data_IF_843776168382
#
_entry.id   IF_843776168382
#
_cell.length_a   1.000
_cell.length_b   1.000
_cell.length_c   1.000
_cell.angle_alpha   90.00
_cell.angle_beta   90.00
_cell.angle_gamma   90.00
#
_symmetry.space_group_name_H-M   'P 1'
#
loop_
_entity.id
_entity.type
_entity.pdbx_description
1 polymer ?
#
# COMPACT_ATOMS: atom_id res chain seq x y z
N UNK A 1 -12.40 1.24 41.25
CA UNK A 1 -10.75 1.04 40.66
C UNK A 1 -10.26 2.05 40.37
N UNK A 2 -9.11 1.85 40.23
CA UNK A 2 -8.23 2.90 39.89
C UNK A 2 -7.87 3.50 38.28
N UNK A 3 -7.66 4.65 38.41
CA UNK A 3 -7.79 5.12 36.66
C UNK A 3 -6.65 4.86 35.61
N UNK A 4 -5.71 3.93 36.43
CA UNK A 4 -4.84 3.34 35.71
C UNK A 4 -5.06 1.91 35.65
N UNK A 5 -5.64 1.27 36.35
CA UNK A 5 -6.53 -0.05 35.79
C UNK A 5 -7.18 0.55 34.73
N UNK A 6 -8.40 1.14 34.94
CA UNK A 6 -8.87 1.42 33.34
C UNK A 6 -8.42 1.41 31.76
N UNK A 7 -7.27 2.72 32.17
CA UNK A 7 -6.55 2.87 31.12
C UNK A 7 -5.63 1.65 30.37
N UNK A 8 -5.58 0.71 31.19
CA UNK A 8 -4.80 -0.48 30.71
C UNK A 8 -5.61 -1.30 30.38
N UNK A 9 -7.06 -0.95 30.62
CA UNK A 9 -8.30 -1.90 29.64
C UNK A 9 -8.45 -1.46 28.74
N UNK A 10 -8.79 -0.23 28.79
CA UNK A 10 -8.74 0.89 27.27
C UNK A 10 -7.53 0.36 26.39
N UNK A 11 -6.85 0.32 26.99
CA UNK A 11 -5.41 0.37 25.34
C UNK A 11 -5.70 -1.52 25.29
N UNK A 12 -6.05 -2.29 26.09
CA UNK A 12 -6.01 -3.80 26.03
C UNK A 12 -7.49 -3.90 24.72
N UNK A 13 -8.49 -3.19 25.10
CA UNK A 13 -9.53 -3.25 24.42
C UNK A 13 -9.48 -3.10 22.94
N UNK A 14 -8.62 -1.64 22.96
CA UNK A 14 -8.39 -1.11 21.97
C UNK A 14 -7.23 -1.71 20.79
N UNK A 15 -6.47 -3.25 20.64
CA UNK A 15 -6.05 -3.87 20.24
C UNK A 15 -6.69 -4.76 19.39
N UNK A 16 -7.99 -5.22 20.01
CA UNK A 16 -8.73 -6.17 19.42
C UNK A 16 -9.99 -5.13 18.30
N UNK A 17 -9.68 -3.86 18.44
CA UNK A 17 -11.04 -3.14 17.68
C UNK A 17 -11.32 -4.06 16.13
N UNK A 18 -10.07 -4.46 15.59
CA UNK A 18 -10.22 -4.88 13.86
C UNK A 18 -10.62 -6.32 14.13
N UNK A 19 -11.06 -6.85 14.02
CA UNK A 19 -11.80 -7.98 13.30
C UNK A 19 -10.15 -8.82 12.62
N UNK A 20 -9.78 -10.11 13.00
CA UNK A 20 -8.80 -10.75 12.19
C UNK A 20 -8.73 -10.85 10.94
N UNK A 21 -10.21 -11.29 10.39
CA UNK A 21 -9.79 -10.65 8.89
C UNK A 21 -9.80 -9.68 8.40
N UNK A 22 -10.42 -8.55 9.08
CA UNK A 22 -10.25 -7.66 8.06
C UNK A 22 -8.38 -7.26 8.47
N UNK A 23 -8.33 -7.17 9.62
CA UNK A 23 -6.55 -7.25 9.44
C UNK A 23 -5.55 -7.95 8.66
N UNK A 24 -6.22 -9.28 8.15
CA UNK A 24 -5.75 -10.09 7.08
C UNK A 24 -5.68 -9.55 6.09
N UNK A 25 -7.22 -8.65 5.30
CA UNK A 25 -6.89 -8.53 3.93
C UNK A 25 -6.05 -6.74 4.45
N UNK A 26 -6.38 -5.70 4.87
CA UNK A 26 -5.07 -4.75 5.11
C UNK A 26 -3.77 -5.24 5.00
N UNK A 27 -3.29 -6.17 5.31
CA UNK A 27 -1.68 -6.48 5.54
C UNK A 27 -1.59 -6.88 4.47
N UNK A 28 -2.39 -7.97 3.75
CA UNK A 28 -2.32 -8.72 2.35
C UNK A 28 -2.28 -7.44 1.56
N UNK A 29 -3.09 -6.18 1.49
CA UNK A 29 -3.30 -5.10 0.86
C UNK A 29 -2.05 -4.67 0.69
N UNK A 30 -1.04 -3.99 1.76
CA UNK A 30 0.27 -3.36 1.68
C UNK A 30 0.99 -4.41 0.98
N UNK A 31 1.00 -5.63 2.15
CA UNK A 31 1.86 -6.23 1.60
C UNK A 31 2.22 -6.45 0.18
N UNK A 32 0.92 -6.72 -0.85
CA UNK A 32 1.09 -7.06 -2.41
C UNK A 32 1.20 -5.48 -2.97
N UNK A 33 0.97 -4.31 -2.41
CA UNK A 33 1.24 -2.70 -3.05
C UNK A 33 2.95 -2.25 -2.70
N UNK A 34 3.38 -2.76 -1.48
CA UNK A 34 4.79 -2.45 -1.12
C UNK A 34 5.54 -3.65 -2.20
N UNK A 35 5.18 -4.22 -2.79
CA UNK A 35 6.05 -5.32 -3.72
C UNK A 35 5.67 -4.88 -5.00
N UNK A 36 4.81 -4.15 -5.58
CA UNK A 36 5.04 -3.90 -6.58
C UNK A 36 5.39 -2.49 -6.57
N UNK A 37 5.29 -1.53 -5.54
CA UNK A 37 5.79 -0.09 -5.36
C UNK A 37 7.16 -0.02 -5.65
N UNK A 38 7.95 -1.45 -4.68
CA UNK A 38 9.73 -1.79 -4.64
C UNK A 38 10.07 -2.34 -5.91
N UNK A 39 9.25 -3.39 -6.95
CA UNK A 39 9.51 -3.26 -8.13
C UNK A 39 9.34 -2.04 -9.56
N UNK A 40 8.63 -1.18 -9.14
CA UNK A 40 8.15 -0.38 -10.04
C UNK A 40 9.26 0.53 -9.85
N UNK A 41 9.77 1.07 -8.54
CA UNK A 41 10.87 1.92 -8.51
C UNK A 41 12.29 1.68 -8.70
N UNK A 42 12.25 0.47 -8.33
CA UNK A 42 13.66 -0.44 -8.74
C UNK A 42 13.73 -0.56 -10.11
N UNK A 43 12.54 -0.46 -11.43
CA UNK A 43 12.50 -0.38 -13.25
C UNK A 43 12.04 0.77 -13.29
N UNK A 44 12.56 2.19 -12.48
CA UNK A 44 12.34 3.19 -13.32
C UNK A 44 13.64 4.57 -12.50
N UNK A 45 14.06 3.80 -11.73
CA UNK A 45 14.87 4.85 -11.42
C UNK A 45 16.30 4.12 -11.32
N UNK A 46 16.98 4.59 -12.18
CA UNK A 46 18.99 4.26 -12.56
C UNK A 46 19.49 3.91 -11.43
N UNK A 47 20.00 2.69 -10.36
CA UNK A 47 20.66 2.69 -9.68
C UNK A 47 22.00 3.49 -9.96
N UNK A 48 22.65 4.50 -8.75
CA UNK A 48 23.19 4.89 -8.39
C UNK A 48 24.68 4.42 -8.42
N UNK A 49 25.33 3.99 -9.59
CA UNK A 49 26.36 2.65 -10.11
C UNK A 49 25.72 1.51 -11.02
N UNK A 50 24.81 2.08 -11.54
CA UNK A 50 25.10 0.91 -13.16
C UNK A 50 26.28 0.69 -13.60
N UNK A 51 27.03 -0.34 -13.42
CA UNK A 51 28.10 -0.77 -13.81
C UNK A 51 28.09 -1.04 -14.97
N UNK A 52 29.05 -2.02 -16.49
CA UNK A 52 27.71 -2.43 -17.36
C UNK A 52 27.49 -3.49 -16.97
N UNK A 53 27.22 -4.36 -15.67
CA UNK A 53 26.76 -5.33 -15.59
C UNK A 53 25.48 -5.51 -15.44
N UNK A 54 24.38 -4.24 -15.34
CA UNK A 54 23.18 -4.31 -15.31
C UNK A 54 22.30 -5.49 -16.76
N UNK A 55 21.89 -6.08 -16.19
CA UNK A 55 21.30 -7.52 -16.92
C UNK A 55 20.02 -6.69 -17.90
N UNK A 56 19.40 -6.03 -17.26
CA UNK A 56 18.30 -5.62 -18.17
C UNK A 56 18.07 -4.24 -18.89
N UNK A 57 17.73 -4.51 -20.09
CA UNK A 57 17.82 -3.08 -21.32
C UNK A 57 16.77 -2.22 -20.85
N UNK A 58 17.19 -1.24 -21.21
CA UNK A 58 16.05 0.27 -21.00
C UNK A 58 15.12 -0.40 -21.39
N UNK A 59 14.74 -0.96 -22.91
CA UNK A 59 13.14 -1.77 -23.11
C UNK A 59 12.36 -2.43 -21.94
N UNK A 60 13.15 -3.25 -21.64
CA UNK A 60 12.75 -4.61 -20.36
C UNK A 60 12.59 -3.38 -19.06
N UNK A 61 13.20 -2.51 -18.61
CA UNK A 61 12.89 -1.76 -17.59
C UNK A 61 11.61 -0.92 -17.69
N UNK A 62 11.36 -0.25 -18.83
CA UNK A 62 9.96 0.36 -19.27
C UNK A 62 9.02 -0.84 -19.40
N UNK A 63 9.13 -1.79 -19.94
CA UNK A 63 7.99 -2.94 -19.86
C UNK A 63 7.62 -3.19 -18.39
N UNK A 64 8.77 -3.56 -17.52
CA UNK A 64 8.63 -4.05 -16.16
C UNK A 64 7.53 -3.20 -15.50
N UNK A 65 8.30 -1.60 -15.57
CA UNK A 65 7.79 -0.27 -14.76
C UNK A 65 6.00 -0.32 -15.45
N UNK A 66 5.88 -0.42 -16.37
CA UNK A 66 4.39 -0.40 -16.93
C UNK A 66 3.63 -1.56 -16.95
N UNK A 67 3.97 -2.49 -16.50
CA UNK A 67 3.44 -4.00 -15.62
C UNK A 67 3.41 -3.80 -14.27
N UNK A 68 4.07 -2.98 -13.50
CA UNK A 68 3.70 -2.86 -12.63
C UNK A 68 3.04 -1.51 -11.89
N UNK A 69 2.63 -0.41 -12.77
CA UNK A 69 1.89 0.71 -12.66
C UNK A 69 0.55 -0.26 -13.29
N UNK A 70 0.37 -0.99 -13.89
CA UNK A 70 -0.78 -1.53 -14.29
C UNK A 70 -1.19 -2.28 -12.76
N UNK A 71 -0.55 -3.29 -12.30
CA UNK A 71 -1.49 -3.59 -11.12
C UNK A 71 -1.42 -2.65 -9.37
N UNK A 72 -0.47 -1.63 -9.80
CA UNK A 72 -0.71 -0.70 -8.65
C UNK A 72 -2.13 0.33 -8.89
N UNK A 73 -2.40 0.48 -10.04
CA UNK A 73 -4.14 0.81 -10.49
C UNK A 73 -5.23 0.20 -9.85
N UNK A 74 -4.73 -1.00 -9.04
CA UNK A 74 -5.98 -1.84 -9.15
C UNK A 74 -6.12 -1.54 -7.25
N UNK A 75 -4.83 -0.81 -6.95
CA UNK A 75 -4.97 -1.02 -5.11
C UNK A 75 -5.69 0.03 -4.41
N UNK A 76 -6.25 1.18 -5.57
CA UNK A 76 -7.28 1.90 -4.65
C UNK A 76 -8.51 1.47 -4.73
N UNK A 77 -8.96 0.66 -5.30
CA UNK A 77 -10.22 -0.53 -5.27
C UNK A 77 -9.95 -1.56 -4.29
N UNK A 78 -9.16 -1.78 -4.20
CA UNK A 78 -9.01 -3.20 -2.67
C UNK A 78 -9.27 -2.10 -1.80
N UNK A 79 -8.56 -0.93 -1.53
CA UNK A 79 -8.41 -0.45 -0.36
C UNK A 79 -9.93 -0.69 -0.17
N UNK A 80 -10.55 0.53 -1.31
CA UNK A 80 -12.20 0.85 -0.41
C UNK A 80 -13.20 -0.30 -0.51
N UNK A 81 -12.85 -1.54 -0.88
CA UNK A 81 -13.35 -3.02 -0.73
C UNK A 81 -12.86 -3.18 0.47
N UNK A 82 -11.61 -2.96 1.53
CA UNK A 82 -11.76 -3.00 2.93
C UNK A 82 -12.19 -2.33 3.72
N UNK A 83 -12.53 -1.03 3.12
CA UNK A 83 -12.93 0.04 3.97
C UNK A 83 -14.85 -0.15 3.91
N UNK A 84 -14.85 -0.76 3.00
CA UNK A 84 -16.39 -1.42 2.69
C UNK A 84 -16.55 -2.08 3.44
N UNK A 85 -15.89 -3.28 3.80
CA UNK A 85 -15.99 -4.61 4.68
C UNK A 85 -15.82 -3.96 6.19
N UNK A 86 -15.18 -2.82 6.09
CA UNK A 86 -14.72 -2.29 7.93
C UNK A 86 -15.98 -1.89 8.39
N UNK A 87 -16.83 -1.11 7.25
CA UNK A 87 -18.22 -0.68 7.46
C UNK A 87 -19.64 -1.75 7.68
N UNK A 88 -19.66 -2.36 6.94
CA UNK A 88 -20.42 -3.87 7.13
C UNK A 88 -20.09 -4.76 8.34
N UNK A 89 -18.99 -4.71 8.60
CA UNK A 89 -18.69 -5.36 10.64
C UNK A 89 -18.82 -4.34 11.41
N UNK A 90 -19.23 -3.37 11.41
CA UNK A 90 -19.23 -2.33 12.48
C UNK A 90 -18.00 -1.35 12.84
N UNK A 91 -17.18 -1.63 12.26
CA UNK A 91 -15.50 -1.50 12.54
C UNK A 91 -15.82 0.41 11.81
N UNK A 92 -15.11 1.20 12.77
CA UNK A 92 -14.71 2.71 11.87
C UNK A 92 -14.31 2.37 11.10
N UNK A 93 -14.81 2.85 10.05
CA UNK A 93 -14.01 3.01 8.49
C UNK A 93 -12.74 3.81 8.49
N UNK A 94 -13.18 5.31 9.68
CA UNK A 94 -12.19 6.26 9.23
C UNK A 94 -10.65 5.59 9.68
N UNK A 95 -10.71 5.07 10.75
CA UNK A 95 -9.61 4.33 11.37
C UNK A 95 -8.91 3.54 10.23
N UNK A 96 -9.57 2.75 9.36
CA UNK A 96 -9.27 1.95 8.68
C UNK A 96 -8.18 2.49 7.37
N UNK A 97 -9.51 3.47 7.15
CA UNK A 97 -9.02 4.97 6.15
C UNK A 97 -7.86 5.59 6.14
N UNK A 98 -7.35 5.74 7.24
CA UNK A 98 -6.16 6.30 8.08
C UNK A 98 -5.16 5.38 8.20
N UNK A 99 -5.63 4.20 8.53
CA UNK A 99 -4.36 3.26 8.57
C UNK A 99 -4.04 3.17 7.05
N UNK A 100 -4.28 3.00 5.68
CA UNK A 100 -4.37 2.33 4.71
C UNK A 100 -3.56 3.68 3.72
N UNK A 101 -3.93 4.86 4.56
CA UNK A 101 -3.41 6.25 4.01
C UNK A 101 -1.72 6.09 2.90
N UNK A 102 -1.30 5.96 3.97
CA UNK A 102 0.42 5.75 3.63
C UNK A 102 0.68 4.84 2.02
N UNK A 103 -0.21 3.85 1.77
CA UNK A 103 -0.45 2.85 0.73
C UNK A 103 -0.92 3.68 -0.22
N UNK A 104 -1.95 4.20 -0.21
CA UNK A 104 -2.80 5.18 -1.53
C UNK A 104 -1.74 6.00 -2.01
N UNK A 105 -1.19 6.55 -1.01
CA UNK A 105 -0.38 8.00 -1.33
C UNK A 105 0.88 7.46 -1.75
N UNK A 106 1.56 6.48 -1.25
CA UNK A 106 2.64 5.88 -2.20
C UNK A 106 2.04 5.68 -3.61
N UNK A 107 0.89 4.68 -3.90
CA UNK A 107 0.53 4.20 -5.18
C UNK A 107 0.40 5.48 -5.86
N UNK A 108 -0.59 6.27 -5.19
CA UNK A 108 -0.70 7.53 -5.94
C UNK A 108 0.49 8.15 -6.68
N UNK A 109 1.49 8.35 -5.56
CA UNK A 109 3.04 9.14 -6.09
C UNK A 109 3.22 8.45 -7.37
N UNK A 110 3.61 6.62 -7.31
CA UNK A 110 3.95 6.24 -8.39
C UNK A 110 3.18 6.05 -9.88
N UNK A 111 1.52 6.59 -9.29
CA UNK A 111 1.31 6.51 -10.56
C UNK A 111 1.22 7.82 -11.46
N UNK A 112 1.15 9.09 -10.75
CA UNK A 112 1.41 10.19 -11.03
C UNK A 112 2.77 10.11 -11.81
N UNK A 113 3.56 9.70 -11.08
CA UNK A 113 5.45 9.74 -11.97
C UNK A 113 5.51 8.67 -12.73
N UNK A 114 4.46 7.69 -13.22
CA UNK A 114 3.95 6.76 -14.65
C UNK A 114 3.73 7.81 -15.70
N UNK A 115 2.47 8.84 -15.67
CA UNK A 115 2.41 9.25 -16.03
C UNK A 115 2.47 10.80 -16.52
N UNK A 116 3.45 11.28 -15.78
CA UNK A 116 4.29 12.39 -16.30
C UNK A 116 5.43 11.96 -16.95
N UNK A 117 6.10 10.82 -16.76
CA UNK A 117 6.98 10.45 -18.03
C UNK A 117 6.64 10.12 -19.01
N UNK A 118 4.81 9.60 -19.39
CA UNK A 118 3.94 9.15 -20.58
C UNK A 118 4.07 10.37 -21.22
N UNK A 119 3.85 11.75 -20.96
CA UNK A 119 3.98 13.03 -21.47
C UNK A 119 4.90 12.79 -22.31
N UNK A 120 4.83 13.89 -23.71
CA UNK A 120 6.26 13.44 -24.53
C UNK A 120 6.78 14.91 -24.46
#
# INVERSE_FOLDING_TARGET
MTQNVQQRLEVKMQKRDIPEELFVQMRTCQTAANEFLRQFWSSVVPASGEGPMSSASPAQKAAKAARMAGYLVKTPEKIQAIIEMARSSGVDAGKIEMAMKPVSTAVEKALQFYQTRKKP
#
